data_IF_028396524774
#
_entry.id   IF_028396524774
#
_cell.length_a   1.000
_cell.length_b   1.000
_cell.length_c   1.000
_cell.angle_alpha   90.00
_cell.angle_beta   90.00
_cell.angle_gamma   90.00
#
_symmetry.space_group_name_H-M   'P 1'
#
loop_
_entity.id
_entity.type
_entity.pdbx_description
1 polymer ?
#
# COMPACT_ATOMS: atom_id res chain seq x y z
N UNK A 1 1.01 -27.26 19.37
CA UNK A 1 1.85 -26.90 19.05
C UNK A 1 2.33 -25.36 18.72
N UNK A 2 1.74 -24.13 19.01
CA UNK A 2 2.06 -23.47 18.70
C UNK A 2 3.71 -22.82 18.74
N UNK A 3 4.28 -22.90 17.64
CA UNK A 3 5.80 -22.74 17.72
C UNK A 3 6.30 -20.99 18.79
N UNK A 4 6.82 -21.62 19.81
CA UNK A 4 6.83 -20.71 20.81
C UNK A 4 8.02 -19.34 19.72
N UNK A 5 8.56 -19.60 18.76
CA UNK A 5 8.92 -18.42 18.15
C UNK A 5 8.48 -18.33 16.99
N UNK A 6 7.85 -17.29 16.96
CA UNK A 6 7.96 -16.45 15.65
C UNK A 6 8.28 -16.59 14.26
N UNK A 7 8.29 -16.66 13.28
CA UNK A 7 9.17 -16.29 12.10
C UNK A 7 9.56 -15.49 12.04
N UNK A 8 10.93 -15.38 12.03
CA UNK A 8 11.70 -14.28 11.76
C UNK A 8 11.24 -13.46 10.27
N UNK A 9 11.04 -12.34 10.02
CA UNK A 9 11.56 -11.47 8.95
C UNK A 9 11.77 -11.48 7.65
N UNK A 10 13.49 -12.19 7.85
CA UNK A 10 14.24 -12.37 6.89
C UNK A 10 13.74 -14.01 6.19
N UNK A 11 13.44 -14.78 7.07
CA UNK A 11 12.33 -15.92 6.70
C UNK A 11 11.41 -15.65 5.91
N UNK A 12 10.98 -14.78 6.29
CA UNK A 12 9.43 -14.20 5.86
C UNK A 12 9.32 -13.66 4.52
N UNK A 13 10.63 -13.23 4.48
CA UNK A 13 10.79 -12.50 3.09
C UNK A 13 11.86 -13.97 2.01
N UNK A 14 12.27 -14.34 2.79
CA UNK A 14 12.92 -15.91 1.65
C UNK A 14 11.27 -17.01 1.51
N UNK A 15 10.90 -17.19 1.92
CA UNK A 15 9.26 -17.63 1.69
C UNK A 15 8.64 -16.75 0.42
N UNK A 16 8.94 -15.52 0.00
CA UNK A 16 8.13 -15.16 -1.07
C UNK A 16 8.62 -16.13 -2.37
N UNK A 17 7.46 -16.29 -3.10
CA UNK A 17 8.18 -17.05 -4.46
C UNK A 17 8.94 -16.03 -5.47
N UNK A 18 10.05 -16.19 -5.92
CA UNK A 18 10.45 -15.61 -7.06
C UNK A 18 9.69 -15.06 -8.13
N UNK A 19 9.85 -14.35 -9.40
CA UNK A 19 9.05 -13.81 -10.19
C UNK A 19 9.10 -14.62 -11.37
N UNK A 20 8.20 -15.00 -12.37
CA UNK A 20 6.84 -13.97 -12.23
C UNK A 20 5.69 -14.15 -11.46
N UNK A 21 5.58 -13.20 -10.60
CA UNK A 21 4.29 -13.26 -9.96
C UNK A 21 2.92 -13.30 -10.37
N UNK A 22 1.61 -13.86 -9.37
CA UNK A 22 0.47 -14.40 -10.18
C UNK A 22 -0.05 -12.64 -10.43
N UNK A 23 0.18 -11.74 -10.29
CA UNK A 23 0.09 -10.61 -10.90
C UNK A 23 1.48 -9.70 -10.97
N UNK A 24 2.43 -9.71 -12.22
CA UNK A 24 3.07 -9.37 -11.58
C UNK A 24 3.62 -7.87 -12.98
N UNK A 25 3.43 -7.11 -12.44
CA UNK A 25 3.45 -5.72 -13.62
C UNK A 25 4.79 -4.80 -12.46
N UNK A 26 5.72 -5.59 -12.18
CA UNK A 26 6.73 -4.79 -11.15
C UNK A 26 7.57 -4.14 -12.19
N UNK A 27 8.05 -4.57 -13.45
CA UNK A 27 9.09 -3.64 -14.40
C UNK A 27 8.47 -2.43 -14.79
N UNK A 28 6.63 -2.60 -15.06
CA UNK A 28 6.14 -1.41 -14.99
C UNK A 28 6.37 -0.03 -14.32
N UNK A 29 6.19 -0.35 -12.95
CA UNK A 29 6.15 0.06 -11.47
C UNK A 29 7.08 0.92 -11.86
N UNK A 30 8.91 -0.15 -12.08
CA UNK A 30 9.89 0.61 -12.03
C UNK A 30 10.11 1.89 -13.18
N UNK A 31 9.88 1.11 -14.51
CA UNK A 31 10.12 1.70 -15.16
C UNK A 31 9.52 3.46 -14.70
N UNK A 32 8.18 3.38 -14.00
CA UNK A 32 7.43 4.55 -13.94
C UNK A 32 8.46 5.82 -12.75
N UNK A 33 9.35 4.66 -11.94
CA UNK A 33 10.26 5.82 -10.64
C UNK A 33 11.04 6.21 -11.69
N UNK A 34 11.69 5.41 -12.31
CA UNK A 34 12.85 5.83 -13.26
C UNK A 34 12.79 7.45 -14.27
N UNK A 35 11.37 7.24 -14.64
CA UNK A 35 10.33 8.37 -15.70
C UNK A 35 10.58 9.97 -15.05
N UNK A 36 9.77 9.93 -14.12
CA UNK A 36 10.06 11.05 -13.16
C UNK A 36 10.08 10.97 -11.22
N UNK A 37 10.09 11.75 -10.61
CA UNK A 37 9.50 11.53 -9.15
C UNK A 37 8.12 11.92 -9.62
N UNK A 38 7.10 11.13 -8.42
CA UNK A 38 5.96 11.53 -8.01
C UNK A 38 5.79 12.59 -7.36
N UNK A 39 4.76 13.33 -7.70
CA UNK A 39 4.89 14.56 -6.50
C UNK A 39 4.54 13.81 -5.03
N UNK A 40 3.27 13.28 -5.00
CA UNK A 40 3.08 12.97 -3.48
C UNK A 40 2.40 11.10 -3.72
N UNK A 41 2.59 10.71 -3.22
CA UNK A 41 2.48 8.78 -3.08
C UNK A 41 1.36 8.98 -1.67
N UNK A 42 0.53 8.31 -1.79
CA UNK A 42 -0.51 7.55 -0.60
C UNK A 42 -0.84 6.61 -0.17
N UNK A 43 -0.08 6.04 0.77
CA UNK A 43 -0.27 4.68 1.26
C UNK A 43 -0.91 4.45 2.11
N UNK A 44 -1.97 2.96 1.80
CA UNK A 44 -2.87 2.88 2.96
C UNK A 44 -2.03 1.58 3.03
N UNK A 45 -1.74 1.44 4.50
CA UNK A 45 -0.97 0.36 5.34
C UNK A 45 -2.10 -0.60 5.93
N UNK A 46 -1.31 -1.63 6.09
CA UNK A 46 -2.30 -2.83 6.62
C UNK A 46 -1.58 -3.32 7.74
N UNK A 47 -1.02 -4.13 8.42
CA UNK A 47 -0.52 -4.69 9.83
C UNK A 47 0.35 -3.41 10.81
N UNK A 48 0.51 -3.36 11.76
CA UNK A 48 1.11 -3.08 12.36
C UNK A 48 2.77 -4.08 12.30
N UNK A 49 3.66 -3.83 13.23
CA UNK A 49 4.77 -4.59 13.44
C UNK A 49 5.53 -4.18 12.03
N UNK A 50 6.48 -5.70 11.56
CA UNK A 50 7.19 -5.69 11.02
C UNK A 50 7.03 -5.62 9.58
N UNK A 51 5.73 -5.93 9.26
CA UNK A 51 5.21 -5.20 8.14
C UNK A 51 5.15 -3.30 7.86
N UNK A 52 4.62 -2.97 8.70
CA UNK A 52 5.13 -1.14 8.53
C UNK A 52 6.96 -0.85 8.77
N UNK A 53 7.12 -1.46 9.73
CA UNK A 53 8.58 -1.11 10.23
C UNK A 53 9.59 -1.35 9.28
N UNK A 54 9.41 -2.72 8.49
CA UNK A 54 10.66 -3.47 7.77
C UNK A 54 10.28 -3.32 6.26
N UNK A 55 8.85 -3.15 6.66
CA UNK A 55 8.35 -3.11 4.97
C UNK A 55 7.69 -1.60 4.49
N UNK A 56 6.90 -1.09 4.90
CA UNK A 56 6.19 -0.03 4.81
C UNK A 56 7.41 1.53 4.60
N UNK A 57 8.00 1.07 5.95
CA UNK A 57 8.60 2.48 6.42
C UNK A 57 9.98 2.52 5.53
N UNK A 58 10.45 1.47 5.26
CA UNK A 58 11.86 1.61 3.76
C UNK A 58 11.70 2.28 2.61
N UNK A 59 9.83 1.57 2.10
CA UNK A 59 9.30 1.93 0.89
C UNK A 59 9.69 3.09 0.60
N UNK A 60 8.96 3.48 1.83
CA UNK A 60 8.10 5.48 2.04
C UNK A 60 9.93 6.08 2.03
N UNK A 61 10.60 5.56 2.83
CA UNK A 61 12.29 6.40 2.94
C UNK A 61 12.41 6.41 1.19
N UNK A 62 12.61 5.20 0.43
CA UNK A 62 13.03 5.40 -0.33
C UNK A 62 12.21 6.15 -1.34
N UNK A 63 11.30 6.38 -1.84
CA UNK A 63 9.83 7.26 -2.30
C UNK A 63 10.54 9.10 -1.82
N UNK A 64 10.99 8.77 -1.04
CA UNK A 64 11.34 10.59 -0.19
C UNK A 64 12.56 10.60 -0.80
N UNK A 65 13.52 9.30 -0.68
CA UNK A 65 14.89 9.80 -1.43
C UNK A 65 14.79 10.37 -2.94
N UNK A 66 14.05 9.71 -3.40
CA UNK A 66 13.39 9.89 -5.22
C UNK A 66 13.13 10.97 -5.36
N UNK A 67 12.28 12.04 -4.37
CA UNK A 67 12.11 13.75 -4.74
C UNK A 67 10.39 13.11 -3.83
N UNK A 68 9.88 12.18 -4.31
CA UNK A 68 8.35 12.57 -3.51
C UNK A 68 7.88 12.11 -2.33
N UNK A 69 7.18 13.38 -2.04
CA UNK A 69 6.38 13.34 -1.19
C UNK A 69 5.61 12.39 -0.72
N UNK A 70 5.49 11.53 0.72
CA UNK A 70 4.83 10.45 0.96
C UNK A 70 3.78 10.56 2.69
N UNK A 71 2.66 10.25 1.76
CA UNK A 71 1.49 10.54 3.09
C UNK A 71 0.90 8.97 3.46
N UNK A 72 1.12 8.46 4.85
CA UNK A 72 0.98 7.14 5.44
C UNK A 72 -0.32 7.34 6.13
N UNK A 73 -1.67 6.13 5.48
CA UNK A 73 -2.72 6.07 5.62
C UNK A 73 -2.85 4.84 6.29
N UNK A 74 -3.37 5.19 7.90
CA UNK A 74 -3.69 3.88 8.96
C UNK A 74 -5.00 3.91 8.90
N UNK A 75 -5.59 2.78 9.82
CA UNK A 75 -6.90 2.94 10.32
C UNK A 75 -6.79 4.05 11.47
N UNK A 76 -8.01 4.62 11.70
CA UNK A 76 -8.90 5.31 12.79
C UNK A 76 -8.87 4.66 14.06
N UNK A 77 -9.27 3.08 14.09
CA UNK A 77 -9.89 1.92 15.05
C UNK A 77 -9.22 1.43 14.71
N UNK A 78 -9.29 0.02 16.05
CA UNK A 78 -8.85 -1.22 15.82
C UNK A 78 -9.17 -2.12 14.97
N UNK A 79 -8.59 -2.83 14.05
CA UNK A 79 -9.34 -4.02 13.24
C UNK A 79 -8.31 -4.81 12.99
N UNK A 80 -8.46 -6.24 13.70
CA UNK A 80 -7.44 -7.40 13.85
C UNK A 80 -5.83 -6.32 14.70
N UNK A 81 -5.18 -6.97 13.62
CA UNK A 81 -3.81 -6.32 13.73
C UNK A 81 -3.00 -5.01 12.78
N UNK A 82 -4.28 -4.83 12.26
CA UNK A 82 -3.88 -3.15 11.80
C UNK A 82 -3.28 -2.30 12.36
N UNK A 83 -2.60 -1.46 11.38
CA UNK A 83 -1.80 -0.52 12.27
C UNK A 83 -3.36 0.85 12.50
N UNK A 84 -3.14 1.51 13.31
CA UNK A 84 -3.64 2.69 13.87
C UNK A 84 -3.18 3.48 13.60
N UNK A 85 -4.11 5.08 13.70
CA UNK A 85 -3.77 6.28 13.76
C UNK A 85 -2.87 6.65 14.60
N UNK A 86 -3.28 6.22 16.34
CA UNK A 86 -2.63 6.78 17.07
C UNK A 86 -1.50 5.67 18.04
N UNK A 87 -1.49 4.28 16.99
CA UNK A 87 -0.36 3.83 16.92
C UNK A 87 0.89 4.16 16.26
N UNK A 88 0.44 4.68 14.93
CA UNK A 88 1.11 5.03 14.12
C UNK A 88 1.85 6.54 14.24
N UNK A 89 1.14 7.50 15.01
CA UNK A 89 1.52 8.71 15.59
C UNK A 89 2.60 8.60 17.08
N UNK A 90 1.97 7.52 17.93
CA UNK A 90 2.73 7.05 19.04
C UNK A 90 4.18 6.89 18.38
N UNK A 91 4.06 5.97 17.13
CA UNK A 91 5.37 5.35 16.77
C UNK A 91 6.65 6.94 15.95
N UNK A 92 5.97 7.97 16.05
CA UNK A 92 6.75 9.10 14.77
C UNK A 92 7.69 9.39 15.45
N UNK A 93 7.98 9.59 17.06
CA UNK A 93 9.08 10.02 17.95
C UNK A 93 10.10 9.17 18.04
N UNK A 94 9.87 7.58 17.89
CA UNK A 94 10.87 6.67 17.64
C UNK A 94 11.47 6.36 15.99
N UNK A 95 10.41 6.80 15.06
CA UNK A 95 11.04 6.96 13.68
C UNK A 95 12.39 8.28 13.35
N UNK A 96 11.72 9.50 14.25
CA UNK A 96 13.21 10.07 14.53
C UNK A 96 14.43 10.41 15.32
N UNK A 97 13.70 9.54 16.12
CA UNK A 97 14.94 9.41 16.68
C UNK A 97 16.22 7.78 15.91
N UNK A 98 15.41 6.67 15.11
CA UNK A 98 16.27 5.82 14.75
C UNK A 98 17.01 6.22 13.32
N UNK A 99 16.04 6.82 12.79
CA UNK A 99 16.81 7.77 11.56
C UNK A 99 16.86 9.52 11.19
N UNK A 100 17.89 9.91 11.14
CA UNK A 100 17.86 11.42 10.94
C UNK A 100 17.16 11.79 9.67
N UNK A 101 17.24 11.03 8.75
CA UNK A 101 16.79 11.19 7.38
C UNK A 101 15.37 11.36 7.60
N UNK A 102 14.87 10.37 7.96
CA UNK A 102 13.20 10.51 8.30
C UNK A 102 12.79 11.41 9.71
N UNK A 103 13.64 12.00 9.87
CA UNK A 103 13.32 12.82 11.19
C UNK A 103 13.04 14.36 10.78
N UNK A 104 13.99 14.21 9.35
CA UNK A 104 14.09 15.92 8.49
C UNK A 104 12.88 15.88 7.49
N UNK A 105 12.59 14.71 7.03
CA UNK A 105 11.32 14.44 6.38
C UNK A 105 10.04 14.60 6.88
N UNK A 106 10.14 14.46 7.72
CA UNK A 106 8.62 14.57 9.02
C UNK A 106 8.72 16.39 9.03
N UNK A 107 10.08 16.85 9.80
CA UNK A 107 9.91 17.96 10.01
C UNK A 107 9.52 18.74 8.86
N UNK A 108 9.84 18.85 8.01
CA UNK A 108 9.77 19.57 6.36
C UNK A 108 8.23 19.37 5.60
N UNK A 109 7.60 18.05 6.34
CA UNK A 109 6.56 17.41 6.06
C UNK A 109 6.29 17.00 4.42
N UNK A 110 7.83 15.93 4.21
CA UNK A 110 7.84 15.14 3.35
C UNK A 110 7.18 14.54 3.34
N UNK A 111 7.56 13.97 4.54
CA UNK A 111 6.68 12.20 5.25
C UNK A 111 5.17 12.56 6.49
N UNK A 112 4.37 12.47 5.88
CA UNK A 112 2.94 12.81 6.61
C UNK A 112 2.22 11.38 6.88
N UNK A 113 1.27 11.66 7.57
CA UNK A 113 0.42 10.67 8.46
C UNK A 113 -1.04 11.38 8.33
N UNK A 114 -1.82 10.34 8.21
CA UNK A 114 -3.22 10.66 8.16
C UNK A 114 -4.08 9.41 8.43
N UNK A 115 -5.14 9.38 8.86
CA UNK A 115 -6.30 8.26 8.94
C UNK A 115 -6.94 8.02 7.87
N UNK A 116 -7.82 6.59 7.28
CA UNK A 116 -8.77 6.52 6.20
C UNK A 116 -10.38 6.73 7.16
N UNK A 117 -10.51 7.04 8.40
CA UNK A 117 -11.42 7.46 9.21
C UNK A 117 -12.43 6.02 9.88
N UNK A 118 -11.68 4.79 9.15
CA UNK A 118 -11.93 3.23 9.25
C UNK A 118 -11.46 2.58 10.40
N UNK A 119 -11.96 1.69 10.99
CA UNK A 119 -11.49 0.49 11.94
C UNK A 119 -12.00 -1.24 10.81
N UNK A 120 -11.37 -0.96 9.83
CA UNK A 120 -11.55 -2.69 8.65
C UNK A 120 -10.50 -2.97 8.12
N UNK A 121 -10.43 -4.41 8.30
CA UNK A 121 -9.39 -5.21 7.43
C UNK A 121 -9.11 -4.66 5.69
N UNK A 122 -10.79 -4.44 5.58
CA UNK A 122 -11.08 -3.96 4.15
C UNK A 122 -10.85 -2.31 3.96
N UNK A 123 -10.86 -1.94 2.74
CA UNK A 123 -10.61 -0.46 2.35
C UNK A 123 -12.06 0.18 1.79
N UNK A 124 -13.06 1.09 2.50
CA UNK A 124 -14.08 1.37 1.24
C UNK A 124 -12.89 2.66 1.11
N UNK A 125 -13.21 3.02 -0.20
CA UNK A 125 -12.26 4.47 -0.41
C UNK A 125 -13.25 5.24 -0.56
N UNK A 126 -14.17 5.60 0.53
CA UNK A 126 -15.20 6.93 0.59
C UNK A 126 -14.81 6.91 2.09
N UNK A 127 -13.44 7.67 1.98
CA UNK A 127 -12.57 7.92 3.26
C UNK A 127 -12.56 9.34 3.66
N UNK A 128 -12.20 9.28 5.13
CA UNK A 128 -12.55 10.87 5.69
C UNK A 128 -12.34 11.96 5.13
N UNK A 129 -12.76 12.90 5.60
CA UNK A 129 -12.86 14.33 4.71
C UNK A 129 -11.53 15.00 5.16
N UNK A 130 -10.52 14.94 5.81
CA UNK A 130 -9.31 15.05 6.45
C UNK A 130 -8.67 14.58 5.60
N UNK A 131 -8.73 13.53 5.02
CA UNK A 131 -7.39 12.85 3.69
C UNK A 131 -8.14 13.37 2.90
N UNK A 132 -9.00 12.94 2.19
CA UNK A 132 -9.82 13.75 1.42
C UNK A 132 -9.26 15.05 0.55
N UNK A 133 -9.28 15.93 1.74
CA UNK A 133 -8.44 17.35 1.47
C UNK A 133 -6.69 17.15 1.63
N UNK A 134 -6.31 16.67 2.33
CA UNK A 134 -4.63 16.50 2.14
C UNK A 134 -4.36 15.57 0.83
N UNK A 135 -5.09 14.96 0.77
CA UNK A 135 -5.00 14.49 -1.10
C UNK A 135 -5.05 15.43 -2.23
N UNK A 136 -5.77 16.18 -1.64
CA UNK A 136 -5.89 17.20 -2.93
C UNK A 136 -4.73 18.34 -3.16
N UNK A 137 -4.46 18.83 -1.32
CA UNK A 137 -3.98 19.75 -1.20
C UNK A 137 -2.04 19.17 -1.81
N UNK A 138 -1.62 17.93 -1.51
CA UNK A 138 -0.39 17.41 -1.73
C UNK A 138 -0.38 17.35 -3.66
N UNK A 139 -1.20 17.31 -3.80
CA UNK A 139 -1.82 16.96 -5.49
C UNK A 139 -1.14 15.54 -5.41
N UNK A 140 -1.71 14.56 -5.05
CA UNK A 140 -1.04 12.87 -4.78
C UNK A 140 -1.69 11.76 -6.36
N UNK A 141 -0.43 11.96 -6.71
CA UNK A 141 -0.48 11.17 -8.05
C UNK A 141 0.10 10.11 -8.10
N UNK A 142 0.22 8.88 -7.18
CA UNK A 142 0.85 7.71 -6.81
C UNK A 142 -0.35 7.25 -5.71
N UNK A 143 -1.13 6.34 -5.52
CA UNK A 143 -1.57 5.80 -4.63
C UNK A 143 -1.25 4.06 -4.23
N UNK A 144 -1.09 4.37 -2.97
CA UNK A 144 -0.33 2.77 -2.78
C UNK A 144 -1.24 1.66 -1.81
N UNK A 145 -1.82 0.78 -2.71
CA UNK A 145 -2.91 0.10 -1.19
C UNK A 145 -2.20 -1.20 -0.83
N UNK A 146 -1.80 -1.28 0.42
CA UNK A 146 -0.88 -2.37 0.77
C UNK A 146 -2.06 -3.65 1.63
N UNK A 147 -2.21 -4.99 1.68
CA UNK A 147 -2.61 -5.91 1.90
C UNK A 147 -3.96 -6.39 1.66
N UNK A 148 -3.73 -7.68 1.91
CA UNK A 148 -4.98 -8.55 1.35
C UNK A 148 -6.10 -8.19 1.25
N UNK A 149 -6.83 -7.63 2.49
CA UNK A 149 -8.14 -7.05 2.60
C UNK A 149 -8.07 -5.49 1.64
N UNK A 150 -7.02 -4.92 1.62
CA UNK A 150 -7.69 -3.82 1.02
C UNK A 150 -7.25 -3.79 0.07
N UNK A 151 -6.38 -4.29 -0.73
CA UNK A 151 -5.78 -4.70 -2.17
C UNK A 151 -6.75 -5.43 -2.75
N UNK A 152 -6.85 -6.91 -2.33
CA UNK A 152 -7.43 -7.60 -3.14
C UNK A 152 -8.80 -7.95 -2.91
N UNK A 153 -9.52 -7.67 -1.98
CA UNK A 153 -10.58 -8.09 -1.57
C UNK A 153 -11.65 -6.95 -1.62
N UNK A 154 -10.87 -5.86 -1.54
CA UNK A 154 -12.19 -4.52 -1.95
C UNK A 154 -11.61 -3.84 -3.15
N UNK A 155 -10.22 -3.52 -3.39
CA UNK A 155 -9.69 -2.64 -4.23
C UNK A 155 -9.07 -3.15 -5.79
N UNK A 156 -8.52 -4.50 -5.86
CA UNK A 156 -8.10 -5.02 -7.08
C UNK A 156 -8.26 -4.62 -8.20
N UNK A 157 -9.37 -4.06 -8.76
CA UNK A 157 -9.84 -3.90 -9.76
C UNK A 157 -10.59 -2.02 -9.77
N UNK A 158 -9.89 -1.65 -8.41
CA UNK A 158 -10.35 -0.07 -8.61
C UNK A 158 -9.51 0.95 -9.08
N UNK A 159 -10.27 1.80 -9.90
CA UNK A 159 -9.27 2.50 -11.12
C UNK A 159 -9.24 3.68 -10.47
N UNK A 160 -8.29 4.48 -10.42
CA UNK A 160 -7.84 5.47 -10.53
C UNK A 160 -7.65 6.38 -11.36
N UNK A 161 -7.44 8.49 -10.66
CA UNK A 161 -7.15 9.20 -11.70
C UNK A 161 -5.65 9.29 -11.78
N UNK A 162 -5.06 8.79 -10.51
CA UNK A 162 -3.72 8.54 -10.74
C UNK A 162 -2.96 7.16 -10.94
N UNK A 163 -1.79 7.38 -10.95
CA UNK A 163 -1.13 6.23 -11.03
C UNK A 163 -1.57 5.20 -9.02
N UNK A 164 -1.58 4.00 -9.88
CA UNK A 164 -2.10 3.03 -8.68
C UNK A 164 -0.81 1.83 -8.31
N UNK A 165 -0.59 1.28 -7.24
CA UNK A 165 0.04 0.19 -7.04
C UNK A 165 -1.13 -0.28 -5.68
N UNK A 166 -1.53 -1.78 -6.39
CA UNK A 166 -1.78 -3.02 -4.96
C UNK A 166 -0.87 -3.84 -4.98
N UNK A 167 -0.17 -4.03 -3.88
CA UNK A 167 0.67 -5.04 -2.96
C UNK A 167 0.39 -6.09 -2.27
N UNK A 168 0.03 -7.34 -2.32
CA UNK A 168 -0.43 -8.23 -1.19
C UNK A 168 0.13 -9.41 -1.44
N UNK A 169 0.75 -9.91 -0.54
CA UNK A 169 0.66 -11.67 -1.01
C UNK A 169 -0.92 -12.34 -0.26
N UNK A 170 -0.78 -13.23 -1.02
CA UNK A 170 -2.09 -14.36 -1.02
C UNK A 170 -1.98 -14.88 0.43
N UNK A 171 -2.68 -15.51 1.78
CA UNK A 171 -2.66 -16.04 3.30
C UNK A 171 -3.67 -16.82 3.27
N UNK A 172 -4.11 -16.77 2.34
CA UNK A 172 -5.98 -18.30 2.43
C UNK A 172 -5.84 -19.31 1.04
N UNK A 173 -6.05 -20.48 1.59
CA UNK A 173 -5.98 -21.39 0.32
C UNK A 173 -7.44 -20.61 -0.52
N UNK A 174 -8.69 -20.40 0.12
CA UNK A 174 -9.48 -19.75 -0.77
C UNK A 174 -9.26 -19.17 -1.53
N UNK A 175 -8.56 -17.65 -1.36
CA UNK A 175 -8.22 -17.10 -2.46
C UNK A 175 -7.28 -17.50 -3.23
N UNK A 176 -6.45 -17.81 -3.16
CA UNK A 176 -5.56 -18.32 -3.30
C UNK A 176 -6.06 -19.16 -4.51
N UNK A 177 -7.19 -20.17 -4.62
CA UNK A 177 -7.52 -21.36 -5.42
C UNK A 177 -8.41 -20.25 -6.41
N UNK A 178 -9.08 -19.05 -5.75
CA UNK A 178 -10.34 -18.70 -6.67
C UNK A 178 -9.27 -17.42 -7.61
N UNK A 179 -8.30 -17.10 -7.46
CA UNK A 179 -7.29 -16.36 -8.30
C UNK A 179 -6.36 -17.42 -9.09
N UNK A 180 -6.45 -18.12 -9.19
CA UNK A 180 -5.36 -19.46 -9.67
C UNK A 180 -4.26 -19.19 -9.56
N UNK A 181 -3.96 -19.34 -7.98
CA UNK A 181 -2.42 -19.12 -7.46
C UNK A 181 -2.62 -20.43 -6.48
N UNK A 182 -1.40 -20.25 -5.36
CA UNK A 182 -0.95 -20.85 -4.71
C UNK A 182 -1.35 -19.46 -3.37
N UNK A 183 -1.36 -20.63 -1.86
CA UNK A 183 -0.84 -19.77 -0.67
C UNK A 183 0.64 -19.43 -0.61
N UNK A 184 0.95 -17.77 -0.49
CA UNK A 184 1.57 -16.84 -0.85
C UNK A 184 1.91 -16.28 -2.09
N UNK A 185 1.26 -16.61 -3.31
CA UNK A 185 1.38 -15.78 -4.41
C UNK A 185 1.07 -14.63 -3.72
N UNK A 186 2.23 -14.08 -4.69
CA UNK A 186 1.74 -12.39 -4.66
C UNK A 186 1.18 -11.70 -5.95
N UNK A 187 0.28 -10.55 -5.54
CA UNK A 187 0.07 -9.88 -6.68
C UNK A 187 0.60 -8.22 -6.03
N UNK A 188 1.11 -8.09 -7.32
CA UNK A 188 1.94 -6.49 -7.54
C UNK A 188 1.56 -6.07 -9.09
N UNK A 189 0.31 -5.42 -8.22
CA UNK A 189 -0.70 -4.82 -9.81
C UNK A 189 -0.25 -3.35 -9.90
N UNK A 190 0.06 -2.82 -10.60
CA UNK A 190 0.45 -1.41 -11.05
C UNK A 190 -0.78 -0.70 -12.18
N UNK A 191 -1.21 -0.54 -12.07
CA UNK A 191 -2.19 0.69 -12.91
C UNK A 191 -1.61 2.22 -13.31
N UNK A 192 -1.35 2.07 -14.75
CA UNK A 192 -1.52 3.86 -14.93
C UNK A 192 -3.13 4.79 -14.35
N UNK A 193 -3.13 5.70 -14.35
CA UNK A 193 -3.92 6.63 -13.89
C UNK A 193 -4.37 7.03 -15.56
N UNK A 194 -6.40 7.02 -15.09
CA UNK A 194 -7.16 7.41 -16.46
C UNK A 194 -7.34 9.03 -16.37
N UNK A 195 -6.14 9.40 -17.24
CA UNK A 195 -6.12 10.98 -17.56
C UNK A 195 -7.25 11.11 -18.47
N UNK A 196 -8.33 11.99 -18.02
CA UNK A 196 -9.40 12.51 -18.56
C UNK A 196 -8.68 12.96 -20.35
N UNK A 197 -8.94 12.27 -21.28
CA UNK A 197 -8.24 11.98 -22.58
C UNK A 197 -7.63 10.77 -23.61
N UNK A 198 -8.02 9.98 -22.68
CA UNK A 198 -8.01 8.01 -23.84
C UNK A 198 -9.58 8.20 -23.43
N UNK A 199 -9.58 7.99 -25.05
CA UNK A 199 -10.98 7.35 -24.92
C UNK A 199 -10.93 5.80 -24.82
N UNK A 200 -11.14 5.39 -23.64
CA UNK A 200 -11.29 3.65 -23.07
C UNK A 200 -12.75 3.83 -23.36
N UNK A 201 -12.66 2.22 -24.48
CA UNK A 201 -13.91 1.85 -24.85
C UNK A 201 -14.65 1.12 -23.29
N UNK A 202 -15.73 1.22 -22.63
CA UNK A 202 -15.97 0.49 -21.67
C UNK A 202 -16.03 -1.15 -21.74
N UNK A 203 -14.84 -1.36 -20.99
CA UNK A 203 -14.84 -3.00 -21.11
C UNK A 203 -16.24 -4.06 -20.41
N UNK A 204 -17.14 -3.92 -21.11
CA UNK A 204 -18.30 -4.59 -21.07
C UNK A 204 -18.30 -6.09 -19.95
N UNK A 205 -18.53 -5.90 -18.81
CA UNK A 205 -18.33 -7.20 -18.12
C UNK A 205 -19.55 -8.33 -18.65
N UNK A 206 -19.19 -9.66 -18.77
CA UNK A 206 -19.97 -10.23 -18.69
C UNK A 206 -20.40 -10.93 -17.04
N UNK A 207 -21.79 -11.15 -17.22
CA UNK A 207 -22.32 -11.83 -15.66
C UNK A 207 -21.87 -13.01 -15.30
N UNK A 208 -20.74 -13.87 -15.85
CA UNK A 208 -20.04 -15.18 -15.71
C UNK A 208 -19.01 -15.02 -14.95
N UNK A 209 -18.61 -13.64 -14.55
CA UNK A 209 -17.21 -13.27 -13.91
C UNK A 209 -17.16 -13.61 -12.38
N UNK A 210 -18.72 -13.91 -11.87
CA UNK A 210 -18.95 -14.54 -10.13
C UNK A 210 -18.39 -15.15 -9.34
#
# INVERSE_FOLDING_TARGET
MESAEGLPFNVAVASIPERPWLIDTYDEFAKSLDQKPYNCAAIFVDNSGADFVLGVIPFTRELIRRGTKVIIISNLSPALNDLTYGEMIGMVPLLRKADPFLRDAIDKELLMFEHSGQGSPCLDLRVHSTLNRRVLEEKVDLIVIEGMGRALHTNLYAHFLCDSLKAAVIKTQWLADRMGGEIFSVVFKFERGKRNGSNAQPIARSVSDF
#
